data_IF_207759335686
#
_entry.id   IF_207759335686
#
_cell.length_a   1.000
_cell.length_b   1.000
_cell.length_c   1.000
_cell.angle_alpha   90.00
_cell.angle_beta   90.00
_cell.angle_gamma   90.00
#
_symmetry.space_group_name_H-M   'P 1'
#
loop_
_entity.id
_entity.type
_entity.pdbx_description
1 polymer ?
#
# COMPACT_ATOMS: atom_id res chain seq x y z
N UNK A 1 -32.57 -85.67 -5.69
CA UNK A 1 -32.59 -84.19 -5.29
C UNK A 1 -32.13 -83.83 -3.64
N UNK A 2 -30.83 -83.55 -3.60
CA UNK A 2 -30.40 -83.20 -2.72
C UNK A 2 -28.48 -82.58 -3.17
N UNK A 3 -28.80 -81.16 -3.41
CA UNK A 3 -27.26 -80.69 -3.68
C UNK A 3 -26.27 -80.18 -2.48
N UNK A 4 -25.25 -80.61 -2.09
CA UNK A 4 -23.99 -80.45 -1.70
C UNK A 4 -23.35 -79.09 -1.96
N UNK A 5 -23.35 -77.84 -1.40
CA UNK A 5 -22.63 -76.42 -1.58
C UNK A 5 -20.81 -76.50 -1.48
N UNK A 6 -20.39 -76.17 -2.51
CA UNK A 6 -18.88 -75.50 -2.42
C UNK A 6 -18.92 -74.23 -1.59
N UNK A 7 -17.98 -74.25 -0.63
CA UNK A 7 -17.41 -73.23 0.24
C UNK A 7 -17.13 -72.37 -0.53
N UNK A 8 -17.66 -71.01 -0.33
CA UNK A 8 -17.03 -69.56 -0.87
C UNK A 8 -16.60 -69.22 0.17
N UNK A 9 -14.84 -69.13 -0.42
CA UNK A 9 -13.53 -68.57 0.13
C UNK A 9 -13.53 -66.71 -0.17
N UNK A 10 -14.12 -66.43 1.23
CA UNK A 10 -14.33 -64.62 1.00
C UNK A 10 -12.87 -64.05 0.81
N UNK A 11 -12.14 -63.59 0.24
CA UNK A 11 -10.71 -63.12 -0.13
C UNK A 11 -10.85 -61.31 0.86
N UNK A 12 -10.31 -61.45 1.99
CA UNK A 12 -10.39 -59.99 2.79
C UNK A 12 -9.60 -59.33 1.83
N UNK A 13 -9.71 -58.34 1.36
CA UNK A 13 -8.93 -57.43 0.85
C UNK A 13 -9.06 -56.19 1.98
N UNK A 14 -7.45 -56.72 2.74
CA UNK A 14 -6.84 -54.94 3.78
C UNK A 14 -6.61 -53.98 3.32
N UNK A 15 -7.45 -53.46 2.94
CA UNK A 15 -7.59 -51.70 2.72
C UNK A 15 -6.52 -51.11 3.83
N UNK A 16 -5.27 -50.93 3.39
CA UNK A 16 -4.34 -50.28 4.30
C UNK A 16 -5.03 -48.84 3.71
N UNK A 17 -5.87 -48.32 4.57
CA UNK A 17 -6.29 -47.32 4.97
C UNK A 17 -4.71 -46.26 4.83
N UNK A 18 -3.86 -45.34 3.86
CA UNK A 18 -3.38 -44.54 4.20
C UNK A 18 -4.02 -43.04 4.76
N UNK A 19 -3.82 -42.76 6.32
CA UNK A 19 -4.26 -41.79 6.42
C UNK A 19 -3.30 -41.02 6.28
N UNK A 20 -3.75 -40.21 5.23
CA UNK A 20 -2.81 -39.35 4.44
C UNK A 20 -3.62 -38.16 5.84
N UNK A 21 -2.43 -37.84 6.66
CA UNK A 21 -2.52 -36.71 7.69
C UNK A 21 -2.68 -35.40 7.09
N UNK A 22 -3.93 -35.05 6.47
CA UNK A 22 -4.55 -33.71 6.11
C UNK A 22 -3.68 -32.78 7.23
N UNK A 23 -3.00 -32.22 6.88
CA UNK A 23 -2.15 -30.90 8.06
C UNK A 23 -3.16 -29.71 7.66
N UNK A 24 -3.81 -29.53 9.06
CA UNK A 24 -4.38 -28.45 9.20
C UNK A 24 -3.66 -26.92 8.72
N UNK A 25 -3.91 -26.74 7.35
CA UNK A 25 -3.23 -25.61 6.75
C UNK A 25 -2.91 -24.20 7.75
N UNK A 26 -2.51 -23.70 8.27
CA UNK A 26 -2.23 -22.40 9.54
C UNK A 26 -2.96 -21.69 8.40
N UNK A 27 -3.59 -20.63 8.58
CA UNK A 27 -4.27 -19.46 7.55
C UNK A 27 -4.07 -18.01 8.71
N UNK A 28 -2.79 -17.32 8.17
CA UNK A 28 -2.75 -16.10 9.00
C UNK A 28 -3.39 -14.74 7.96
N UNK A 29 -4.33 -13.87 8.81
CA UNK A 29 -4.75 -13.44 8.24
C UNK A 29 -4.11 -11.57 8.69
N UNK A 30 -3.66 -10.95 7.53
CA UNK A 30 -3.28 -9.52 7.67
C UNK A 30 -4.04 -8.38 6.96
N UNK A 31 -4.00 -7.19 7.31
CA UNK A 31 -4.78 -6.16 6.61
C UNK A 31 -3.89 -4.68 6.65
N UNK A 32 -3.84 -3.61 5.61
CA UNK A 32 -3.63 -2.92 6.15
C UNK A 32 -2.40 -2.20 4.53
N UNK A 33 -1.68 -1.64 5.10
CA UNK A 33 -0.85 -1.00 4.35
C UNK A 33 -0.43 -1.35 2.96
N UNK A 34 -1.01 -0.29 1.81
CA UNK A 34 -0.04 -0.64 0.46
C UNK A 34 1.48 -0.67 0.62
N UNK A 35 1.97 0.53 1.02
CA UNK A 35 2.86 0.84 1.00
C UNK A 35 4.06 -0.52 0.66
N UNK A 36 4.04 -1.53 1.78
CA UNK A 36 4.92 -2.63 1.79
C UNK A 36 4.38 -4.03 1.63
N UNK A 37 3.03 -3.82 0.74
CA UNK A 37 2.50 -4.88 -0.01
C UNK A 37 3.40 -5.58 -1.17
N UNK A 38 4.05 -5.37 -2.27
CA UNK A 38 4.77 -5.77 -2.71
C UNK A 38 5.91 -6.69 -2.04
N UNK A 39 6.60 -6.52 -1.18
CA UNK A 39 7.53 -6.89 -0.70
C UNK A 39 6.59 -8.19 0.02
N UNK A 40 5.79 -7.95 1.11
CA UNK A 40 4.85 -8.61 1.79
C UNK A 40 4.45 -9.77 0.63
N UNK A 41 3.60 -9.70 -0.11
CA UNK A 41 3.26 -10.50 -1.30
C UNK A 41 4.65 -11.51 -1.59
N UNK A 42 5.66 -10.86 -1.59
CA UNK A 42 6.78 -11.87 -2.20
C UNK A 42 6.78 -12.55 -1.21
N UNK A 43 7.40 -11.92 0.16
CA UNK A 43 7.61 -13.04 1.37
C UNK A 43 6.78 -14.30 1.74
N UNK A 44 5.40 -14.11 1.74
CA UNK A 44 4.30 -14.74 1.49
C UNK A 44 5.01 -16.04 0.54
N UNK A 45 4.68 -15.79 -0.91
CA UNK A 45 4.95 -16.93 -2.13
C UNK A 45 6.14 -17.82 -1.17
N UNK A 46 7.61 -16.76 -1.29
CA UNK A 46 8.49 -17.87 -0.55
C UNK A 46 8.63 -18.12 0.50
N UNK A 47 7.80 -17.65 1.56
CA UNK A 47 7.31 -18.66 3.19
C UNK A 47 6.63 -19.69 2.55
N UNK A 48 5.82 -19.89 1.73
CA UNK A 48 4.92 -20.76 1.41
C UNK A 48 5.86 -22.28 1.12
N UNK A 49 6.91 -22.17 0.34
CA UNK A 49 7.67 -22.74 0.12
C UNK A 49 8.65 -23.49 1.18
N UNK A 50 8.89 -22.68 2.02
CA UNK A 50 10.11 -23.11 3.40
C UNK A 50 8.96 -24.06 4.13
N UNK A 51 7.45 -23.54 4.43
CA UNK A 51 6.36 -24.34 4.94
C UNK A 51 5.21 -24.35 4.42
N UNK A 52 4.72 -25.20 3.66
CA UNK A 52 3.94 -25.81 2.66
C UNK A 52 2.40 -25.67 3.57
N UNK A 53 2.56 -25.72 5.27
CA UNK A 53 1.47 -25.71 6.42
C UNK A 53 0.78 -24.44 6.22
N UNK A 54 1.94 -23.45 6.08
CA UNK A 54 1.36 -21.68 6.54
C UNK A 54 1.12 -21.03 5.30
N UNK A 55 0.43 -20.42 5.19
CA UNK A 55 -0.56 -19.47 4.24
C UNK A 55 -0.88 -18.44 4.76
N UNK A 56 -0.91 -16.78 3.95
CA UNK A 56 -0.96 -15.56 4.42
C UNK A 56 -1.74 -14.98 3.58
N UNK A 57 -3.04 -14.52 4.24
CA UNK A 57 -4.14 -13.58 3.66
C UNK A 57 -4.05 -12.37 3.91
N UNK A 58 -3.51 -11.42 2.82
CA UNK A 58 -3.38 -10.04 3.12
C UNK A 58 -4.19 -9.40 2.30
N UNK A 59 -5.10 -8.11 2.85
CA UNK A 59 -5.64 -7.35 2.14
C UNK A 59 -4.70 -6.05 1.97
N UNK A 60 -4.56 -5.88 1.50
CA UNK A 60 -3.41 -4.16 0.66
C UNK A 60 -5.01 -2.93 0.39
N UNK A 61 -5.48 -2.42 1.70
CA UNK A 61 -6.73 -1.36 2.04
C UNK A 61 -6.14 -0.22 2.61
N UNK A 62 -5.11 -0.23 2.81
CA UNK A 62 -4.56 1.61 3.25
C UNK A 62 -4.31 1.10 4.98
N UNK A 63 -3.12 1.73 5.53
CA UNK A 63 -2.88 1.73 6.85
C UNK A 63 -3.95 1.74 8.06
N UNK A 64 -4.85 2.60 7.59
CA UNK A 64 -5.87 3.46 8.44
C UNK A 64 -6.64 1.98 8.33
N UNK A 65 -6.97 1.32 7.14
CA UNK A 65 -7.53 0.01 7.79
C UNK A 65 -7.34 -0.96 7.89
N UNK A 66 -5.80 -1.24 8.17
CA UNK A 66 -5.35 -2.48 9.01
C UNK A 66 -5.36 -1.73 10.49
N UNK A 67 -5.53 -0.52 11.11
CA UNK A 67 -5.45 -0.20 12.15
C UNK A 67 -6.67 -0.40 13.01
N UNK A 68 -7.56 -0.18 12.03
CA UNK A 68 -9.25 -0.71 12.22
C UNK A 68 -9.55 -1.92 12.83
N UNK A 69 -8.69 -2.63 11.59
CA UNK A 69 -9.10 -4.04 11.51
C UNK A 69 -8.72 -5.22 12.87
N UNK A 70 -6.98 -4.16 13.28
CA UNK A 70 -6.47 -4.87 14.41
C UNK A 70 -7.44 -4.58 15.44
N UNK A 71 -7.48 -3.69 15.91
CA UNK A 71 -8.31 -3.05 16.86
C UNK A 71 -9.79 -3.48 17.01
N UNK A 72 -10.72 -4.03 15.77
CA UNK A 72 -11.14 -5.16 15.89
C UNK A 72 -11.08 -6.70 16.09
N UNK A 73 -10.04 -6.77 15.99
CA UNK A 73 -9.73 -8.31 16.02
C UNK A 73 -10.30 -9.30 15.08
N UNK A 74 -10.09 -8.53 13.66
CA UNK A 74 -10.53 -9.75 12.55
C UNK A 74 -9.35 -9.82 11.66
N UNK A 75 -8.51 -9.27 11.83
CA UNK A 75 -6.94 -10.13 11.62
C UNK A 75 -6.04 -10.19 12.72
N UNK A 76 -5.00 -11.31 12.23
CA UNK A 76 -3.64 -11.47 13.15
C UNK A 76 -3.09 -10.54 13.62
N UNK A 77 -2.78 -9.52 12.22
CA UNK A 77 -2.07 -8.88 11.85
C UNK A 77 -2.44 -7.76 11.45
N UNK A 78 -1.99 -6.07 12.17
CA UNK A 78 -2.45 -4.82 11.57
C UNK A 78 -0.81 -4.06 10.51
N UNK A 79 -0.82 -3.62 9.52
CA UNK A 79 0.02 -3.03 9.21
C UNK A 79 0.09 -1.60 8.56
N UNK A 80 1.02 -1.06 9.19
CA UNK A 80 0.73 0.46 8.89
C UNK A 80 2.41 1.19 9.04
N UNK A 81 1.88 2.40 7.79
CA UNK A 81 3.31 3.05 7.76
C UNK A 81 3.16 4.20 8.39
N UNK A 82 2.04 4.74 9.21
CA UNK A 82 1.65 5.66 9.87
C UNK A 82 2.13 5.14 11.59
N UNK A 83 2.30 5.44 12.55
CA UNK A 83 2.28 4.96 13.93
C UNK A 83 0.54 5.05 13.93
N UNK A 84 0.73 3.91 14.79
CA UNK A 84 -1.36 4.52 15.62
C UNK A 84 -0.94 5.50 16.48
N UNK A 85 -2.08 6.07 17.13
CA UNK A 85 -2.15 6.92 17.85
C UNK A 85 -2.34 6.59 19.10
N UNK A 86 -2.33 7.20 20.02
CA UNK A 86 -1.80 7.42 21.45
C UNK A 86 -3.24 6.79 21.83
N UNK A 87 -4.25 7.90 21.03
CA UNK A 87 -5.69 7.41 21.64
C UNK A 87 -6.56 6.27 20.91
N UNK A 88 -5.69 5.36 19.40
CA UNK A 88 -6.18 4.44 19.12
C UNK A 88 -5.33 3.03 20.29
N UNK A 89 -4.22 3.59 20.53
CA UNK A 89 -3.55 2.30 21.49
C UNK A 89 -4.20 2.08 22.46
N UNK A 90 -4.64 3.34 23.29
CA UNK A 90 -5.80 3.33 24.45
C UNK A 90 -6.63 2.50 24.24
N UNK A 91 -7.32 2.32 22.62
CA UNK A 91 -8.43 2.04 23.27
C UNK A 91 -8.13 0.08 22.16
N UNK A 92 -6.90 -0.08 22.56
CA UNK A 92 -6.75 -1.50 21.74
C UNK A 92 -7.41 -3.04 22.80
N UNK A 93 -7.88 -3.66 22.18
CA UNK A 93 -8.67 -4.73 23.29
C UNK A 93 -7.31 -5.63 23.90
N UNK A 94 -6.47 -5.31 23.83
CA UNK A 94 -5.09 -5.61 24.42
C UNK A 94 -3.73 -5.23 24.18
N UNK A 95 -2.42 -5.57 24.54
CA UNK A 95 -1.67 -4.70 23.64
C UNK A 95 -1.15 -5.04 22.57
N UNK A 96 -0.70 -3.95 21.63
CA UNK A 96 -0.63 -3.84 20.43
C UNK A 96 1.18 -3.32 20.58
N UNK A 97 1.82 -4.23 19.73
CA UNK A 97 3.44 -4.65 19.67
C UNK A 97 3.68 -3.83 18.24
N UNK A 98 4.05 -2.88 18.27
CA UNK A 98 4.75 -2.16 16.44
C UNK A 98 6.05 -3.05 16.07
N UNK A 99 6.11 -3.31 15.16
CA UNK A 99 7.36 -4.12 14.80
C UNK A 99 7.63 -3.56 13.22
N UNK A 100 8.89 -2.79 13.50
CA UNK A 100 9.65 -2.45 11.88
C UNK A 100 9.43 -3.75 10.95
N UNK A 101 9.50 -3.46 9.80
CA UNK A 101 9.68 -4.93 8.86
C UNK A 101 10.45 -4.40 7.43
N UNK A 102 10.65 -2.81 7.50
CA UNK A 102 11.00 -2.40 6.04
C UNK A 102 11.34 -1.02 6.28
N UNK A 103 11.89 -0.76 5.45
CA UNK A 103 12.22 0.91 5.07
C UNK A 103 12.21 1.13 3.51
N UNK A 104 11.42 2.27 3.13
CA UNK A 104 11.69 2.05 1.63
C UNK A 104 10.96 3.91 2.05
N UNK A 105 10.74 4.37 0.39
CA UNK A 105 10.88 6.01 -0.10
C UNK A 105 9.47 6.06 -0.62
N UNK A 106 8.82 7.42 -0.14
CA UNK A 106 7.68 8.20 -0.80
C UNK A 106 8.63 9.06 -2.28
N UNK A 107 8.19 8.76 -3.36
CA UNK A 107 8.74 9.89 -3.88
C UNK A 107 7.22 10.29 -5.00
N UNK A 108 7.62 11.41 -5.07
CA UNK A 108 6.84 12.55 -6.65
C UNK A 108 6.86 11.62 -7.53
N UNK A 109 5.49 11.16 -8.14
CA UNK A 109 5.90 10.88 -9.61
C UNK A 109 4.73 11.78 -10.32
N UNK A 110 4.86 11.49 -11.54
CA UNK A 110 3.71 12.67 -12.67
C UNK A 110 3.90 12.24 -14.09
N UNK A 111 3.07 12.49 -15.00
CA UNK A 111 2.79 12.47 -15.80
C UNK A 111 3.22 13.21 -17.06
N UNK A 112 4.11 13.96 -17.81
CA UNK A 112 4.58 14.75 -18.49
C UNK A 112 4.71 13.87 -19.81
N UNK A 113 4.75 13.88 -21.24
CA UNK A 113 5.01 13.73 -21.49
C UNK A 113 6.47 13.68 -22.43
N UNK A 114 7.09 12.42 -22.71
CA UNK A 114 8.37 12.31 -22.57
C UNK A 114 9.50 11.93 -21.46
N UNK A 115 8.34 11.79 -20.40
CA UNK A 115 8.84 11.40 -19.23
C UNK A 115 9.99 12.19 -19.02
N UNK A 116 10.34 13.63 -18.91
CA UNK A 116 11.58 14.13 -18.34
C UNK A 116 12.22 14.01 -17.38
N UNK A 117 13.21 14.09 -16.82
CA UNK A 117 13.83 13.87 -15.28
C UNK A 117 13.90 15.72 -14.40
N UNK A 118 13.13 15.33 -13.89
CA UNK A 118 12.73 16.66 -12.92
C UNK A 118 13.32 16.70 -11.36
N UNK A 119 14.04 17.88 -11.32
CA UNK A 119 14.20 18.29 -10.20
C UNK A 119 12.73 19.30 -9.43
N UNK A 120 12.58 19.25 -7.88
CA UNK A 120 11.37 19.40 -7.44
C UNK A 120 11.72 19.78 -6.20
N UNK A 121 11.97 21.16 -5.40
CA UNK A 121 12.66 21.38 -4.41
C UNK A 121 11.46 21.23 -3.62
N UNK A 122 11.45 21.30 -1.80
CA UNK A 122 10.36 21.77 -1.11
C UNK A 122 9.52 22.99 -1.06
N UNK A 123 9.71 23.82 -1.83
CA UNK A 123 8.56 25.12 -1.51
C UNK A 123 7.85 24.82 -2.97
N UNK A 124 8.77 23.96 -4.00
CA UNK A 124 7.56 23.72 -4.91
C UNK A 124 6.72 22.82 -4.97
N UNK A 125 7.25 21.35 -4.14
CA UNK A 125 5.96 20.57 -4.04
C UNK A 125 5.25 21.23 -3.01
N UNK A 126 5.49 22.04 -1.60
CA UNK A 126 4.31 22.21 -0.58
C UNK A 126 3.26 23.38 -2.01
N UNK A 127 4.00 23.63 -2.90
CA UNK A 127 2.96 25.34 -3.40
C UNK A 127 2.33 24.14 -4.45
N UNK A 128 2.45 23.02 -5.19
CA UNK A 128 1.71 22.24 -5.87
C UNK A 128 0.68 21.77 -4.68
N UNK A 129 1.00 20.97 -3.96
CA UNK A 129 -0.02 20.55 -3.13
C UNK A 129 -1.19 21.35 -2.18
N UNK A 130 -0.44 22.48 -2.41
CA UNK A 130 -1.46 23.65 -1.52
C UNK A 130 -2.07 24.43 -2.92
N UNK A 131 -2.15 24.13 -3.90
CA UNK A 131 -3.17 24.40 -4.68
C UNK A 131 -2.39 26.51 -5.33
N UNK A 132 -1.26 26.75 -5.36
CA UNK A 132 -0.54 27.67 -5.09
C UNK A 132 0.24 27.39 -6.66
N UNK A 133 0.82 26.56 -6.72
CA UNK A 133 1.63 26.41 -8.41
C UNK A 133 0.73 25.09 -9.26
N UNK A 134 -0.17 25.53 -9.91
CA UNK A 134 -0.93 25.14 -11.03
C UNK A 134 -0.85 24.95 -12.35
N UNK A 135 0.33 25.21 -12.85
CA UNK A 135 1.05 24.93 -14.25
C UNK A 135 2.15 24.52 -14.36
N UNK A 136 2.96 23.56 -14.77
CA UNK A 136 4.02 22.68 -15.11
C UNK A 136 5.18 24.14 -15.70
N UNK A 137 4.64 24.94 -16.47
CA UNK A 137 5.70 25.60 -16.84
C UNK A 137 5.53 26.94 -15.62
N UNK A 138 5.29 26.86 -14.73
CA UNK A 138 5.46 27.84 -13.53
C UNK A 138 6.72 28.16 -13.35
N UNK A 139 7.31 29.72 -12.96
CA UNK A 139 8.64 30.32 -12.68
C UNK A 139 9.63 29.37 -12.10
N UNK A 140 8.80 28.89 -10.75
CA UNK A 140 9.66 27.96 -9.81
C UNK A 140 9.86 26.70 -10.34
N UNK A 141 9.39 26.14 -11.14
CA UNK A 141 9.44 24.96 -11.69
C UNK A 141 10.69 24.80 -12.67
N UNK A 142 10.52 25.87 -13.69
CA UNK A 142 11.47 26.23 -14.65
C UNK A 142 12.67 26.75 -14.05
N UNK A 143 12.74 27.21 -13.19
CA UNK A 143 14.11 27.59 -12.90
C UNK A 143 15.03 26.49 -12.32
N UNK A 144 14.47 25.87 -11.44
CA UNK A 144 14.95 24.43 -11.24
C UNK A 144 15.48 23.65 -12.05
N UNK A 145 14.95 23.64 -13.21
CA UNK A 145 14.88 22.73 -14.56
C UNK A 145 15.49 23.79 -15.71
N UNK A 146 16.33 23.54 -15.73
CA UNK A 146 16.94 24.51 -16.93
C UNK A 146 17.22 23.77 -17.99
N UNK A 147 16.98 23.90 -19.08
CA UNK A 147 16.98 23.03 -20.29
C UNK A 147 16.03 22.36 -20.56
N UNK A 148 15.09 21.85 -19.73
CA UNK A 148 13.74 21.33 -20.02
C UNK A 148 12.54 22.52 -20.49
N UNK A 149 11.97 21.86 -21.67
CA UNK A 149 10.91 22.35 -22.15
C UNK A 149 9.55 21.84 -21.69
N UNK A 150 9.09 22.61 -20.49
CA UNK A 150 7.97 22.16 -19.68
C UNK A 150 6.86 22.87 -20.80
N UNK A 151 5.65 21.99 -20.63
CA UNK A 151 4.35 22.43 -21.18
C UNK A 151 3.56 23.22 -20.28
N UNK A 152 2.40 24.83 -21.11
CA UNK A 152 1.73 25.08 -20.06
C UNK A 152 0.55 24.60 -20.19
N UNK A 153 0.86 23.43 -19.22
CA UNK A 153 -0.57 22.75 -18.78
C UNK A 153 -0.82 22.69 -17.09
N UNK A 154 -1.58 22.62 -17.08
CA UNK A 154 -2.44 22.37 -15.64
C UNK A 154 -1.72 21.19 -14.62
N UNK A 155 -1.04 20.97 -13.54
CA UNK A 155 -0.88 20.09 -12.72
C UNK A 155 -2.27 19.91 -11.84
N UNK A 156 -2.21 18.43 -12.16
CA UNK A 156 -3.55 17.82 -11.72
C UNK A 156 -2.61 16.76 -10.29
N UNK A 157 -2.83 17.72 -9.17
CA UNK A 157 -2.58 16.64 -8.01
C UNK A 157 -3.35 15.67 -7.87
N UNK A 158 -2.71 14.57 -7.88
CA UNK A 158 -3.13 13.14 -7.25
C UNK A 158 -3.25 13.09 -5.71
N UNK A 159 -3.79 12.26 -4.97
CA UNK A 159 -4.07 12.13 -3.39
C UNK A 159 -4.15 10.84 -3.07
N UNK A 160 -4.33 10.25 -1.87
CA UNK A 160 -5.06 9.20 -1.40
C UNK A 160 -6.17 9.37 -1.10
N UNK A 161 -7.40 8.57 -1.26
CA UNK A 161 -8.23 9.00 -0.72
C UNK A 161 -8.94 7.81 0.30
N UNK A 162 -8.00 6.75 0.67
CA UNK A 162 -8.65 6.32 1.83
C UNK A 162 -7.38 6.63 2.95
N UNK A 163 -7.60 5.70 4.22
CA UNK A 163 -7.06 5.96 5.24
C UNK A 163 -5.26 5.86 5.07
N UNK A 164 -4.40 6.35 5.10
CA UNK A 164 -3.14 6.05 4.48
C UNK A 164 -2.05 6.47 5.03
N UNK A 165 -0.87 5.18 5.26
CA UNK A 165 0.48 5.44 5.47
C UNK A 165 1.41 6.47 5.23
N UNK A 166 1.20 6.18 3.56
CA UNK A 166 2.25 7.04 3.05
C UNK A 166 1.47 8.20 2.98
N UNK A 167 0.47 8.52 3.19
CA UNK A 167 0.07 10.21 3.51
C UNK A 167 0.20 10.28 5.03
N UNK A 168 0.61 10.06 5.73
CA UNK A 168 0.80 10.30 7.26
C UNK A 168 2.33 10.46 6.92
N UNK A 169 3.15 10.15 6.17
CA UNK A 169 4.41 10.02 5.73
C UNK A 169 4.46 12.00 5.13
N UNK A 170 4.18 11.93 3.56
CA UNK A 170 3.78 12.93 2.94
C UNK A 170 3.32 13.94 3.65
N UNK A 171 2.28 14.11 4.45
CA UNK A 171 1.97 15.50 5.12
C UNK A 171 2.49 15.62 6.38
N UNK A 172 3.61 14.43 6.99
CA UNK A 172 4.60 15.05 7.90
C UNK A 172 5.55 15.72 7.21
N UNK A 173 5.97 15.28 6.63
CA UNK A 173 7.07 15.92 5.76
C UNK A 173 6.40 17.16 5.22
N UNK A 174 5.51 17.52 4.20
CA UNK A 174 4.92 18.56 4.17
C UNK A 174 4.47 19.43 5.60
N UNK A 175 4.39 19.16 6.17
CA UNK A 175 4.12 19.64 7.72
C UNK A 175 5.47 20.66 8.33
N UNK A 176 6.49 20.00 8.16
CA UNK A 176 8.02 20.15 8.75
C UNK A 176 8.65 21.28 7.15
N UNK A 177 8.43 21.04 6.49
CA UNK A 177 9.16 21.62 4.80
C UNK A 177 8.72 23.48 4.87
N UNK A 178 7.06 23.42 5.46
CA UNK A 178 5.92 24.65 5.11
C UNK A 178 5.32 24.88 6.26
N UNK A 179 5.25 25.70 7.30
CA UNK A 179 4.43 26.16 7.95
C UNK A 179 3.07 26.99 7.62
N UNK A 180 2.76 26.63 6.19
CA UNK A 180 1.60 27.54 5.84
C UNK A 180 0.99 25.67 5.35
N UNK A 181 1.76 24.96 5.59
CA UNK A 181 1.03 23.40 5.26
C UNK A 181 0.30 22.69 6.84
N UNK A 182 1.71 23.20 7.16
CA UNK A 182 1.22 22.56 8.88
C UNK A 182 0.10 23.28 9.68
N UNK A 183 0.00 24.17 9.48
CA UNK A 183 -1.43 25.26 10.12
C UNK A 183 -2.85 25.16 9.03
N UNK A 184 -2.61 24.79 7.99
CA UNK A 184 -3.81 24.62 6.98
C UNK A 184 -3.90 23.43 6.89
N UNK A 185 -3.65 22.25 7.13
CA UNK A 185 -3.64 20.68 6.48
C UNK A 185 -3.23 19.84 7.40
N UNK A 186 -1.82 20.23 8.05
CA UNK A 186 -1.15 19.37 8.87
C UNK A 186 -1.24 18.08 8.65
N UNK A 187 -0.76 17.23 9.74
CA UNK A 187 -0.33 15.59 9.27
C UNK A 187 -1.26 14.43 10.18
N UNK A 188 -1.77 13.99 9.15
CA UNK A 188 -2.47 12.48 9.36
C UNK A 188 -2.43 11.59 8.00
N UNK A 189 -3.11 10.35 8.63
CA UNK A 189 -3.48 9.23 7.65
C UNK A 189 -4.75 9.75 6.87
N UNK A 190 -5.13 10.51 7.06
CA UNK A 190 -6.69 11.52 6.23
C UNK A 190 -6.51 12.89 6.77
N UNK A 191 -6.62 13.59 5.75
CA UNK A 191 -6.23 15.20 5.42
C UNK A 191 -7.62 15.79 4.98
N UNK A 192 -7.86 17.13 5.07
CA UNK A 192 -8.33 17.62 4.47
C UNK A 192 -7.56 18.39 2.93
N UNK A 193 -7.52 17.42 2.00
CA UNK A 193 -6.72 18.22 0.77
C UNK A 193 -7.18 19.76 0.03
N UNK A 194 -6.40 20.35 0.22
CA UNK A 194 -6.49 21.84 -0.30
C UNK A 194 -7.15 21.59 -2.04
N UNK A 195 -6.67 20.46 -2.71
CA UNK A 195 -6.90 20.48 -4.41
C UNK A 195 -6.17 19.17 -4.71
N UNK A 196 -7.05 18.12 -5.71
CA UNK A 196 -6.73 17.11 -6.70
C UNK A 196 -7.83 16.26 -6.45
N UNK A 197 -7.43 14.94 -6.73
CA UNK A 197 -8.48 13.99 -6.99
C UNK A 197 -7.72 12.74 -6.37
N UNK A 198 -8.73 12.53 -5.50
CA UNK A 198 -8.39 10.96 -4.92
C UNK A 198 -8.41 9.61 -5.48
N UNK A 199 -7.13 8.56 -5.53
CA UNK A 199 -6.88 7.56 -5.57
C UNK A 199 -6.58 6.62 -4.18
N UNK A 200 -7.51 5.74 -5.04
CA UNK A 200 -7.52 4.53 -3.69
C UNK A 200 -5.94 3.66 -3.61
N UNK A 201 -5.56 3.32 -2.50
CA UNK A 201 -4.35 2.55 -2.25
C UNK A 201 -2.88 3.27 -2.98
N UNK A 202 -1.83 2.77 -3.28
CA UNK A 202 -0.71 3.39 -3.70
C UNK A 202 -0.89 2.88 -5.35
N UNK A 203 -1.51 1.63 -5.78
CA UNK A 203 -2.08 1.38 -7.23
C UNK A 203 -3.20 2.17 -7.15
N UNK A 204 -4.36 2.88 -7.01
CA UNK A 204 -5.23 3.93 -7.36
C UNK A 204 -4.42 5.39 -7.71
N UNK A 205 -3.34 5.99 -6.90
CA UNK A 205 -2.49 7.39 -7.18
C UNK A 205 -1.55 6.90 -8.14
N UNK A 206 -0.95 5.70 -8.59
CA UNK A 206 -0.05 5.63 -9.54
C UNK A 206 -1.13 5.38 -10.72
N UNK A 207 -2.07 4.47 -10.65
CA UNK A 207 -3.20 4.54 -11.82
C UNK A 207 -3.18 6.11 -12.31
N UNK A 208 -3.90 6.41 -11.55
CA UNK A 208 -4.61 8.00 -11.58
C UNK A 208 -3.45 8.83 -12.49
N UNK A 209 -1.88 8.75 -12.08
CA UNK A 209 -1.25 9.40 -12.18
C UNK A 209 -0.83 9.41 -13.92
N UNK A 210 -0.73 7.72 -14.27
CA UNK A 210 0.16 6.97 -15.78
C UNK A 210 -1.10 7.75 -16.35
N UNK A 211 -2.54 7.67 -16.40
CA UNK A 211 -3.75 8.07 -17.06
C UNK A 211 -4.23 9.25 -17.24
N UNK A 212 -3.38 10.10 -16.13
CA UNK A 212 -4.20 11.74 -16.48
C UNK A 212 -2.48 12.52 -16.86
N UNK A 213 -2.73 13.02 -18.27
CA UNK A 213 -1.54 13.78 -18.36
C UNK A 213 -1.61 15.05 -17.36
N UNK A 214 -0.10 15.32 -17.59
CA UNK A 214 -0.21 16.71 -16.49
C UNK A 214 0.01 16.12 -14.87
N UNK A 215 -0.60 15.20 -14.54
CA UNK A 215 -0.80 14.81 -13.12
C UNK A 215 0.75 14.43 -12.41
N UNK A 216 0.53 14.77 -10.75
CA UNK A 216 1.36 14.54 -10.19
C UNK A 216 1.06 14.27 -8.74
N UNK A 217 1.24 12.90 -8.38
CA UNK A 217 1.36 12.54 -7.03
C UNK A 217 2.13 11.98 -5.92
N UNK A 218 2.20 10.98 -5.10
CA UNK A 218 3.13 10.63 -4.36
C UNK A 218 2.77 9.06 -4.08
N UNK A 219 3.69 8.19 -4.80
CA UNK A 219 3.75 7.00 -4.10
C UNK A 219 4.92 6.22 -3.35
N UNK A 220 4.93 5.29 -2.85
CA UNK A 220 5.76 4.11 -2.91
C UNK A 220 6.97 3.94 -3.60
N UNK A 221 7.75 4.34 -3.52
CA UNK A 221 9.15 3.74 -4.98
C UNK A 221 8.78 2.88 -6.01
N UNK A 222 8.56 1.92 -5.50
CA UNK A 222 8.07 0.56 -6.18
C UNK A 222 7.04 0.64 -7.24
N UNK A 223 5.92 1.30 -7.15
CA UNK A 223 5.35 1.86 -7.67
C UNK A 223 5.44 2.80 -8.83
N UNK A 224 6.28 3.67 -8.32
CA UNK A 224 6.97 4.09 -9.48
C UNK A 224 7.42 3.50 -10.28
N UNK A 225 8.57 2.52 -9.79
CA UNK A 225 9.56 2.21 -10.91
C UNK A 225 8.36 0.75 -11.93
N UNK A 226 7.59 -0.13 -11.12
CA UNK A 226 6.90 -0.98 -11.64
C UNK A 226 5.94 -0.13 -13.04
N UNK A 227 5.55 0.98 -12.65
CA UNK A 227 4.74 1.47 -13.78
C UNK A 227 5.85 2.52 -14.56
N UNK A 228 6.88 2.30 -14.13
CA UNK A 228 7.75 3.24 -15.40
C UNK A 228 7.34 4.87 -15.10
N UNK A 229 6.96 5.10 -14.40
CA UNK A 229 6.93 6.66 -13.87
C UNK A 229 8.43 6.96 -13.53
N UNK A 230 8.14 8.70 -14.25
CA UNK A 230 9.62 9.50 -14.06
C UNK A 230 9.61 10.24 -12.14
#
# INVERSE_FOLDING_TARGET
MTKLQKPKILGLVLALGLSASASAQMMINGAGATFPYPIYSRWFDEYAKVDPSVRFNYQSIGSGGGQKQILAQTVDFGASDGPMSDDNLAKAPGKIFHIPTVAGADVVAYNLAGNPALKLDADTIAGIFLGKITKWNDPKITALNAGVNLPDREIIVVHRSDGSGTTYIWTDYLSKISPEWKRKVGTNTSVNWPTGIGGKGNEGVAGQIKQTPGALGYVELIYAIQNKMP
#
